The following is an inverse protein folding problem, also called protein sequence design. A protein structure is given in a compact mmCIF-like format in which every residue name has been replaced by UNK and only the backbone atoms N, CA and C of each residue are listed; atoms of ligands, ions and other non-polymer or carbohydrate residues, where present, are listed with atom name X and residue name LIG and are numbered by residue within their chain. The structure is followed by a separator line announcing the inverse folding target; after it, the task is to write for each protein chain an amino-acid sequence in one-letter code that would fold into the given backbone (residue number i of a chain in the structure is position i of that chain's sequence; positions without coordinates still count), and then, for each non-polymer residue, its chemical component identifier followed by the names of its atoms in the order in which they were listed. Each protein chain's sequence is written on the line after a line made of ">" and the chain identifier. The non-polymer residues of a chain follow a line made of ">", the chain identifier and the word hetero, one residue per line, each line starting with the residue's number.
data_IF_000669138673
#
_entry.id   IF_000669138673
#
_cell.length_a   1.000
_cell.length_b   1.000
_cell.length_c   1.000
_cell.angle_alpha   90.00
_cell.angle_beta   90.00
_cell.angle_gamma   90.00
#
_symmetry.space_group_name_H-M   'P 1'
#
loop_
_entity.id
_entity.type
_entity.pdbx_description
1 polymer ?
#
# COMPACT_ATOMS: atom_id res chain seq x y z
N UNK A 1 0.74 -3.78 -1.10
CA UNK A 1 2.28 -3.00 0.02
C UNK A 1 1.97 -3.82 1.31
N UNK A 2 3.49 -4.26 1.97
CA UNK A 2 3.12 -4.38 3.16
C UNK A 2 3.93 -2.98 4.36
N UNK A 3 4.14 -3.26 5.40
CA UNK A 3 5.00 -2.38 6.29
C UNK A 3 4.94 -2.37 7.44
N UNK A 4 5.88 -1.82 8.27
CA UNK A 4 5.86 -2.24 9.89
C UNK A 4 4.97 -0.60 10.29
N UNK A 5 3.88 -0.55 11.10
CA UNK A 5 3.63 0.56 11.93
C UNK A 5 5.03 0.54 12.56
N UNK A 6 5.69 2.02 12.85
CA UNK A 6 6.50 2.69 13.61
C UNK A 6 6.41 3.09 14.81
N UNK A 7 5.08 3.94 14.15
CA UNK A 7 4.62 5.55 15.18
C UNK A 7 2.93 5.35 15.45
N UNK A 8 2.34 6.15 15.92
CA UNK A 8 1.13 7.01 15.98
C UNK A 8 1.18 8.01 16.35
N UNK A 9 0.96 9.05 15.23
CA UNK A 9 0.50 10.24 15.26
C UNK A 9 -0.99 11.29 15.65
N UNK A 10 -0.50 12.47 15.85
CA UNK A 10 -1.66 13.24 16.29
C UNK A 10 -1.92 14.21 15.48
N UNK A 11 -1.72 14.72 14.39
CA UNK A 11 -2.27 16.02 13.36
C UNK A 11 -3.57 16.12 13.53
N UNK A 12 -3.83 17.67 13.73
CA UNK A 12 -4.98 18.19 13.72
C UNK A 12 -6.09 18.42 12.14
N UNK A 13 -5.40 18.06 11.10
CA UNK A 13 -5.44 17.49 9.85
C UNK A 13 -6.36 16.26 9.46
N UNK A 14 -5.86 15.65 10.50
CA UNK A 14 -6.12 13.82 10.27
C UNK A 14 -7.67 13.53 10.91
N UNK A 15 -8.47 13.43 10.39
CA UNK A 15 -9.91 13.54 10.73
C UNK A 15 -9.95 11.68 11.70
N UNK A 16 -9.30 10.26 11.27
CA UNK A 16 -9.14 9.22 11.48
C UNK A 16 -7.90 8.34 12.17
N UNK A 17 -7.46 7.18 12.21
CA UNK A 17 -6.76 5.95 12.11
C UNK A 17 -5.31 6.65 11.96
N UNK A 18 -4.52 7.28 12.45
CA UNK A 18 -3.26 8.01 12.11
C UNK A 18 -2.00 7.02 13.15
N UNK A 19 -1.40 6.68 11.82
CA UNK A 19 0.12 5.77 11.94
C UNK A 19 1.25 6.03 11.03
N UNK A 20 2.28 6.03 11.45
CA UNK A 20 3.38 6.00 10.76
C UNK A 20 3.63 4.54 10.08
N UNK A 21 3.75 4.13 8.69
CA UNK A 21 4.01 2.95 8.07
C UNK A 21 5.91 3.14 7.85
N UNK A 22 6.59 1.81 7.91
CA UNK A 22 8.14 1.86 7.27
C UNK A 22 7.28 0.76 6.43
N UNK A 23 7.51 1.38 5.02
CA UNK A 23 7.92 0.45 3.85
C UNK A 23 9.25 0.49 3.19
N UNK A 24 9.39 -0.59 2.64
CA UNK A 24 10.30 -1.14 1.76
C UNK A 24 10.93 0.54 0.94
N UNK A 25 10.51 1.07 0.10
CA UNK A 25 10.43 2.53 -0.96
C UNK A 25 9.15 3.31 -0.63
N UNK A 26 9.97 4.52 0.32
CA UNK A 26 8.59 5.23 0.43
C UNK A 26 8.48 6.32 -0.57
N UNK A 27 9.48 6.51 -1.45
CA UNK A 27 9.45 7.64 -2.34
C UNK A 27 9.10 7.06 -3.93
N UNK A 28 8.92 5.27 -3.73
CA UNK A 28 8.52 4.68 -4.85
C UNK A 28 7.00 4.72 -4.81
N UNK A 29 6.28 4.52 -3.48
CA UNK A 29 5.13 4.30 -2.83
C UNK A 29 4.15 5.45 -3.02
N UNK A 30 4.83 6.67 -3.08
CA UNK A 30 4.69 8.22 -3.44
C UNK A 30 4.06 8.23 -5.04
N UNK A 31 5.13 8.00 -4.91
CA UNK A 31 5.49 8.41 -6.90
C UNK A 31 4.61 7.56 -8.10
N UNK A 32 4.61 6.14 -7.55
CA UNK A 32 4.12 4.84 -8.49
C UNK A 32 2.48 4.60 -7.63
N UNK A 33 1.62 5.67 -7.00
CA UNK A 33 -0.10 5.28 -6.16
C UNK A 33 -0.32 4.52 -7.12
N UNK A 34 -0.86 2.88 -6.68
CA UNK A 34 -1.60 1.91 -7.36
C UNK A 34 -0.80 1.30 -7.91
N UNK A 35 0.41 1.32 -7.62
CA UNK A 35 1.62 0.69 -8.12
C UNK A 35 1.89 0.75 -9.50
N UNK A 36 1.85 2.40 -10.14
CA UNK A 36 2.06 2.92 -11.20
C UNK A 36 0.77 2.53 -12.65
N UNK A 37 -0.31 1.58 -11.87
CA UNK A 37 -1.30 1.72 -13.20
C UNK A 37 -2.45 2.57 -12.91
N UNK A 38 -2.66 3.32 -11.85
CA UNK A 38 -3.51 4.33 -11.75
C UNK A 38 -3.10 5.58 -12.59
N UNK A 39 -3.94 6.22 -13.78
CA UNK A 39 -3.11 7.29 -14.66
C UNK A 39 -4.54 8.41 -14.43
N UNK A 40 -4.01 9.70 -14.03
CA UNK A 40 -4.60 10.77 -13.99
C UNK A 40 -5.79 10.67 -12.90
N UNK A 41 -5.49 11.59 -12.26
CA UNK A 41 -6.98 12.52 -11.21
C UNK A 41 -7.39 11.51 -10.28
N UNK A 42 -7.33 10.19 -10.01
CA UNK A 42 -7.57 9.68 -9.34
C UNK A 42 -6.09 9.73 -7.95
N UNK A 43 -5.38 10.09 -8.08
CA UNK A 43 -4.63 10.95 -6.66
C UNK A 43 -5.09 11.34 -5.61
N UNK A 44 -6.52 11.88 -5.94
CA UNK A 44 -7.18 12.33 -4.88
C UNK A 44 -8.24 11.43 -4.24
N UNK A 45 -8.51 10.26 -4.70
CA UNK A 45 -9.31 9.42 -3.85
C UNK A 45 -8.33 8.06 -3.00
N UNK A 46 -7.07 8.81 -2.24
CA UNK A 46 -6.22 8.28 -1.71
C UNK A 46 -6.99 6.73 -0.66
N UNK A 47 -8.14 6.41 -0.37
CA UNK A 47 -8.44 5.22 0.03
C UNK A 47 -7.62 4.05 0.16
N UNK A 48 -7.04 3.54 1.45
CA UNK A 48 -6.65 2.26 1.66
C UNK A 48 -7.23 1.61 2.37
N UNK A 49 -7.41 0.03 2.56
CA UNK A 49 -7.26 -0.67 3.43
C UNK A 49 -6.42 -1.51 4.06
N UNK A 50 -5.78 -0.99 5.61
CA UNK A 50 -5.46 -1.50 6.18
C UNK A 50 -5.71 -2.55 7.07
N UNK A 51 -4.80 -3.59 7.15
CA UNK A 51 -4.98 -4.54 7.40
C UNK A 51 -3.84 -5.08 8.85
N UNK A 52 -4.10 -5.18 10.12
CA UNK A 52 -2.87 -5.62 10.99
C UNK A 52 -2.90 -7.00 10.24
N UNK A 53 -0.85 -6.98 10.50
CA UNK A 53 -0.27 -8.14 10.23
C UNK A 53 -0.36 -8.67 8.85
N UNK A 54 0.64 -9.60 8.29
CA UNK A 54 0.99 -9.77 7.20
C UNK A 54 0.19 -10.70 6.33
N UNK A 55 -0.54 -10.24 5.41
CA UNK A 55 -1.63 -10.84 4.56
C UNK A 55 -1.47 -11.49 3.20
N UNK A 56 0.07 -11.16 2.65
CA UNK A 56 0.42 -10.87 1.23
C UNK A 56 -0.17 -12.39 0.66
N UNK A 57 0.85 -13.36 1.85
CA UNK A 57 0.23 -14.70 1.19
C UNK A 57 -1.40 -15.20 1.25
N UNK A 58 -2.38 -15.21 1.85
CA UNK A 58 -3.88 -14.55 2.02
C UNK A 58 -4.46 -14.22 0.48
N UNK A 59 -3.86 -12.96 0.41
CA UNK A 59 -3.82 -12.09 -1.18
C UNK A 59 -3.89 -13.07 -2.30
N UNK A 60 -2.51 -13.82 -2.28
CA UNK A 60 -2.13 -14.42 -3.18
C UNK A 60 -2.85 -15.75 -3.68
N UNK A 61 -3.41 -16.47 -2.67
CA UNK A 61 -4.41 -17.30 -2.88
C UNK A 61 -5.95 -16.94 -2.88
N UNK A 62 -6.21 -16.08 -2.56
CA UNK A 62 -7.24 -15.17 -3.07
C UNK A 62 -7.83 -15.11 -4.20
N UNK A 63 -6.10 -14.12 -4.61
CA UNK A 63 -6.52 -13.62 -6.12
C UNK A 63 -6.37 -14.72 -6.82
N UNK A 64 -5.64 -16.16 -6.76
CA UNK A 64 -5.50 -17.00 -7.46
C UNK A 64 -7.32 -17.70 -7.74
N UNK A 65 -7.95 -17.81 -6.66
CA UNK A 65 -9.09 -18.00 -6.30
C UNK A 65 -10.27 -17.51 -7.37
N UNK A 66 -10.26 -15.97 -7.77
CA UNK A 66 -10.59 -15.05 -7.96
C UNK A 66 -10.87 -14.57 -9.17
N UNK A 67 -9.68 -14.99 -9.81
CA UNK A 67 -9.38 -14.53 -10.99
C UNK A 67 -8.82 -13.27 -11.31
N UNK A 68 -7.92 -12.77 -10.25
CA UNK A 68 -7.30 -11.31 -10.12
C UNK A 68 -6.03 -11.29 -10.10
N UNK A 69 -5.47 -10.27 -10.48
CA UNK A 69 -3.81 -10.20 -10.73
C UNK A 69 -3.54 -9.56 -9.41
N UNK A 70 -2.68 -9.96 -8.24
CA UNK A 70 -2.46 -9.19 -6.69
C UNK A 70 -0.84 -8.64 -6.93
N UNK A 71 -0.36 -7.67 -7.21
CA UNK A 71 0.50 -6.62 -7.40
C UNK A 71 0.75 -5.87 -5.92
N UNK A 72 2.70 -6.32 -6.04
CA UNK A 72 3.26 -5.58 -4.89
C UNK A 72 3.26 -4.02 -4.89
N UNK A 73 2.59 -2.98 -4.44
CA UNK A 73 3.53 -1.93 -4.98
C UNK A 73 4.23 -1.49 -3.74
N UNK A 74 5.27 -0.36 -4.13
CA UNK A 74 6.51 0.21 -3.49
C UNK A 74 7.35 -1.34 -3.03
N UNK A 75 7.19 -1.95 -3.90
CA UNK A 75 8.21 -3.58 -3.39
C UNK A 75 9.63 -3.24 -4.18
N UNK A 76 10.89 -3.86 -4.45
CA UNK A 76 12.11 -3.49 -4.67
C UNK A 76 11.82 -3.53 -6.24
N UNK A 77 13.09 -2.98 -7.07
CA UNK A 77 12.41 -3.09 -8.48
C UNK A 77 13.09 -4.55 -9.05
N UNK A 78 12.62 -5.31 -9.64
CA UNK A 78 12.96 -6.81 -9.59
C UNK A 78 14.17 -6.40 -10.68
N UNK A 79 15.93 -6.25 -10.29
CA UNK A 79 16.76 -6.36 -11.25
C UNK A 79 17.07 -7.88 -12.43
N UNK A 80 17.01 -7.22 -13.17
CA UNK A 80 17.20 -8.02 -14.75
C UNK A 80 18.56 -8.39 -14.93
#
# INVERSE_FOLDING_TARGET
>A
STGKIIDVTHDELGCRTQFVTEVADANRMFNEWGAGRIKTGVMTLLHRVVFYGDHSKSMGDLGSLMGFEVVEEGGPVATI
#
